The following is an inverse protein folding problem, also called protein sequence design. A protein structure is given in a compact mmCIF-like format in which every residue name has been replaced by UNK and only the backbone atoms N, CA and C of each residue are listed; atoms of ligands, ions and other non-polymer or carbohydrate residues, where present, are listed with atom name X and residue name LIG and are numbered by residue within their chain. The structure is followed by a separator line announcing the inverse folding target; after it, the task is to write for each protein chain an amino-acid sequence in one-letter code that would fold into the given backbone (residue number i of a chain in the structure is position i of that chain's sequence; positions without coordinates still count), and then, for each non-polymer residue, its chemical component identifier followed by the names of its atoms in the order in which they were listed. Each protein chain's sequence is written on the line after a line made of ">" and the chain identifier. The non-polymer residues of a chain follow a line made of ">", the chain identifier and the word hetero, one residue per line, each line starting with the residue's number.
data_IF_221731376855
#
_entry.id   IF_221731376855
#
_cell.length_a   1.000
_cell.length_b   1.000
_cell.length_c   1.000
_cell.angle_alpha   90.00
_cell.angle_beta   90.00
_cell.angle_gamma   90.00
#
_symmetry.space_group_name_H-M   'P 1'
#
loop_
_entity.id
_entity.type
_entity.pdbx_description
1 polymer ?
#
# COMPACT_ATOMS: atom_id res chain seq x y z
N UNK A 1 8.28 30.19 -8.95
CA UNK A 1 7.81 29.47 -7.53
C UNK A 1 7.27 28.32 -7.37
N UNK A 2 8.41 27.97 -6.29
CA UNK A 2 8.23 25.67 -6.36
C UNK A 2 7.05 25.68 -5.52
N UNK A 3 5.99 25.29 -6.38
CA UNK A 3 4.83 24.23 -5.13
C UNK A 3 5.51 23.17 -4.68
N UNK A 4 6.03 23.10 -3.49
CA UNK A 4 6.13 21.75 -2.80
C UNK A 4 4.74 21.07 -2.40
N UNK A 5 4.87 20.26 -3.55
CA UNK A 5 3.78 19.45 -3.28
C UNK A 5 3.95 18.53 -2.34
N UNK A 6 3.26 18.79 -0.61
CA UNK A 6 3.56 18.01 0.17
C UNK A 6 2.39 17.17 -0.17
N UNK A 7 2.50 16.00 -1.06
CA UNK A 7 1.64 14.89 -1.14
C UNK A 7 1.61 14.67 0.37
N UNK A 8 0.79 14.94 1.04
CA UNK A 8 -0.01 14.22 2.53
C UNK A 8 -0.95 13.31 1.60
N UNK A 9 -0.37 11.95 1.09
CA UNK A 9 -0.92 11.11 0.05
C UNK A 9 -1.44 10.09 0.82
N UNK A 10 -2.76 10.46 1.14
CA UNK A 10 -4.00 10.15 1.94
C UNK A 10 -3.95 8.86 2.03
N UNK A 11 -3.83 8.10 3.75
CA UNK A 11 -3.47 6.73 4.04
C UNK A 11 -4.53 6.41 3.37
N UNK A 12 -5.43 5.25 2.96
CA UNK A 12 -6.96 4.91 2.51
C UNK A 12 -7.11 3.84 3.94
N UNK A 13 -8.67 4.22 4.26
CA UNK A 13 -9.24 3.58 4.97
C UNK A 13 -9.09 2.26 5.13
N UNK A 14 -8.72 1.47 3.88
CA UNK A 14 -8.32 0.70 3.72
C UNK A 14 -7.40 -0.24 2.55
N UNK A 15 -6.39 -0.85 2.99
CA UNK A 15 -5.39 -1.38 2.53
C UNK A 15 -5.06 -2.77 1.69
N UNK A 16 -4.17 -3.11 0.85
CA UNK A 16 -4.25 -4.53 0.66
C UNK A 16 -2.78 -4.66 1.23
N UNK A 17 -2.89 -6.24 1.70
CA UNK A 17 -1.74 -6.73 1.94
C UNK A 17 -1.86 -8.53 1.34
N UNK A 18 -0.84 -9.01 1.52
CA UNK A 18 -0.32 -10.31 1.05
C UNK A 18 -0.91 -11.32 1.77
N UNK A 19 -1.51 -12.35 1.80
CA UNK A 19 -1.95 -13.47 2.38
C UNK A 19 -0.62 -14.47 3.38
N UNK A 20 0.53 -14.47 2.46
CA UNK A 20 1.94 -14.48 3.61
C UNK A 20 1.87 -14.17 4.33
N UNK A 21 2.32 -15.63 5.46
CA UNK A 21 2.79 -14.85 6.68
C UNK A 21 3.51 -14.44 7.46
N UNK A 22 4.50 -14.00 5.92
CA UNK A 22 6.17 -13.54 5.72
C UNK A 22 5.68 -12.16 5.85
N UNK A 23 4.49 -11.52 4.99
CA UNK A 23 4.03 -10.21 5.22
C UNK A 23 3.67 -9.50 6.09
N UNK A 24 5.08 -8.31 5.71
CA UNK A 24 4.82 -7.21 7.42
C UNK A 24 4.05 -5.39 6.21
N UNK A 25 3.71 -6.10 4.78
CA UNK A 25 3.79 -4.32 4.30
C UNK A 25 1.79 -4.41 3.93
N UNK A 26 1.75 -3.25 4.08
CA UNK A 26 0.47 -2.71 3.32
C UNK A 26 0.54 -1.93 2.38
N UNK A 27 0.02 -2.24 1.19
CA UNK A 27 0.12 -1.54 -0.30
C UNK A 27 -1.10 -0.99 -0.67
N UNK A 28 -1.15 0.31 -1.07
CA UNK A 28 -2.58 0.79 -1.71
C UNK A 28 -2.68 0.05 -2.48
N UNK A 29 -4.60 -0.08 -2.33
CA UNK A 29 -5.27 -0.86 -2.89
C UNK A 29 -5.34 -0.38 -4.33
N UNK A 30 -4.88 -1.08 -5.50
CA UNK A 30 -5.70 -0.85 -7.14
C UNK A 30 -6.77 -0.86 -7.45
N UNK A 31 -7.38 0.09 -7.67
CA UNK A 31 -8.65 0.70 -8.18
C UNK A 31 -9.48 0.02 -9.37
N UNK A 32 -8.27 0.10 -10.05
CA UNK A 32 -8.51 -0.97 -11.72
C UNK A 32 -9.12 -2.40 -11.69
N UNK A 33 -8.60 -2.99 -10.66
CA UNK A 33 -8.96 -4.73 -10.58
C UNK A 33 -10.16 -4.95 -9.80
N UNK A 34 -11.04 -5.54 -10.02
CA UNK A 34 -12.06 -6.10 -9.15
C UNK A 34 -11.81 -6.86 -7.69
N UNK A 35 -10.24 -7.46 -7.80
CA UNK A 35 -9.81 -8.37 -6.55
C UNK A 35 -8.74 -7.24 -5.94
N UNK A 36 -8.82 -7.55 -4.47
CA UNK A 36 -7.72 -6.85 -3.94
C UNK A 36 -6.37 -7.14 -4.35
N UNK A 37 -5.91 -6.17 -5.19
CA UNK A 37 -4.43 -5.85 -5.79
C UNK A 37 -3.95 -4.94 -5.02
N UNK A 38 -2.40 -5.39 -5.06
CA UNK A 38 -1.81 -3.71 -4.72
C UNK A 38 -1.43 -3.02 -6.19
N UNK A 39 -1.80 -1.80 -5.48
CA UNK A 39 -1.43 -0.82 -7.06
C UNK A 39 0.22 -0.96 -7.51
N UNK A 40 1.08 -1.18 -6.94
CA UNK A 40 2.62 -1.50 -7.33
C UNK A 40 2.84 -2.58 -8.07
N UNK A 41 3.68 -2.28 -9.21
CA UNK A 41 3.98 -3.92 -10.04
C UNK A 41 4.99 -4.79 -9.24
N UNK A 42 6.00 -4.19 -8.51
CA UNK A 42 6.87 -5.07 -7.80
C UNK A 42 6.18 -6.38 -7.38
N UNK A 43 4.88 -6.11 -6.57
CA UNK A 43 4.08 -7.04 -5.33
C UNK A 43 3.31 -7.36 -6.73
N UNK A 44 2.88 -7.30 -7.64
CA UNK A 44 2.08 -7.56 -8.38
C UNK A 44 2.18 -8.78 -9.22
N UNK A 45 3.17 -9.72 -8.71
CA UNK A 45 3.53 -10.90 -9.20
C UNK A 45 3.59 -12.04 -7.93
N UNK A 46 2.85 -12.54 -8.17
CA UNK A 46 2.37 -14.24 -7.54
C UNK A 46 2.62 -14.59 -6.03
N UNK A 47 1.08 -13.68 -5.19
CA UNK A 47 0.65 -13.36 -4.18
C UNK A 47 -0.25 -13.41 -4.18
N UNK A 48 -1.18 -14.36 -3.29
CA UNK A 48 -2.95 -13.96 -2.51
C UNK A 48 -2.59 -12.64 -2.01
N UNK A 49 -4.17 -11.77 -2.54
CA UNK A 49 -4.26 -10.73 -1.50
C UNK A 49 -5.30 -10.60 -1.03
N UNK A 50 -5.69 -9.54 -0.23
CA UNK A 50 -7.10 -9.28 0.65
C UNK A 50 -6.54 -7.89 1.37
N UNK A 51 -8.13 -7.41 1.44
CA UNK A 51 -8.13 -6.03 2.01
C UNK A 51 -8.53 -6.12 3.45
N UNK A 52 -7.72 -5.07 3.76
CA UNK A 52 -7.81 -5.26 5.11
C UNK A 52 -7.87 -3.69 6.24
N UNK A 53 -8.72 -3.40 6.91
CA UNK A 53 -8.54 -2.23 7.62
C UNK A 53 -7.71 -1.49 7.64
N UNK A 54 -6.74 -0.53 7.47
CA UNK A 54 -5.61 0.08 7.92
C UNK A 54 -4.93 0.66 9.01
N UNK A 55 -6.10 1.20 9.66
CA UNK A 55 -5.86 1.81 11.02
C UNK A 55 -5.52 0.29 12.05
N UNK A 56 -5.68 -0.68 11.79
CA UNK A 56 -6.28 -1.83 12.76
C UNK A 56 -4.24 -2.53 12.31
N UNK A 57 -3.68 -2.81 10.76
CA UNK A 57 -3.06 -3.27 10.45
C UNK A 57 -1.32 -2.20 10.91
N UNK A 58 -1.98 -1.01 10.78
CA UNK A 58 -0.51 -0.09 11.19
C UNK A 58 0.45 -0.20 12.07
N UNK A 59 -0.26 -0.80 13.34
CA UNK A 59 0.52 -1.10 14.25
C UNK A 59 1.34 -2.63 13.94
N UNK A 60 1.11 -2.97 13.40
CA UNK A 60 2.00 -4.23 12.87
C UNK A 60 2.66 -4.64 11.56
N UNK A 61 2.28 -3.33 10.91
CA UNK A 61 2.53 -3.39 9.09
C UNK A 61 3.52 -2.57 8.76
N UNK A 62 4.19 -2.07 7.93
CA UNK A 62 4.60 -1.15 7.24
C UNK A 62 3.87 -1.00 6.20
N UNK A 63 3.83 0.36 5.60
CA UNK A 63 2.84 0.99 4.29
C UNK A 63 3.98 0.85 3.40
N UNK A 64 3.80 0.17 2.58
CA UNK A 64 4.72 -0.01 1.29
C UNK A 64 5.06 1.57 0.66
N UNK A 65 6.60 1.07 0.54
CA UNK A 65 7.85 2.73 0.19
C UNK A 65 7.41 2.90 -1.32
N UNK A 66 6.71 1.80 -2.17
CA UNK A 66 6.36 2.10 -3.45
C UNK A 66 5.89 3.51 -4.31
N UNK A 67 6.29 4.63 -4.50
CA UNK A 67 5.66 5.33 -5.34
C UNK A 67 4.49 5.01 -5.83
N UNK A 68 4.02 4.64 -6.43
CA UNK A 68 3.01 3.93 -6.69
C UNK A 68 1.78 3.49 -5.49
N UNK A 69 1.95 3.15 -4.30
CA UNK A 69 1.25 2.85 -3.21
C UNK A 69 1.24 4.12 -2.12
N UNK A 70 2.24 4.35 -1.46
CA UNK A 70 2.39 5.29 -0.65
C UNK A 70 3.89 5.98 -0.66
N UNK A 71 4.86 5.59 -1.33
CA UNK A 71 5.92 6.59 -1.79
C UNK A 71 6.66 6.88 -0.37
N UNK A 72 7.09 5.76 0.70
CA UNK A 72 8.42 6.24 0.97
C UNK A 72 9.00 6.85 1.43
N UNK A 73 8.96 7.88 2.19
CA UNK A 73 9.71 9.41 2.65
C UNK A 73 11.61 8.45 3.04
N UNK A 74 12.14 7.98 2.44
CA UNK A 74 13.77 6.98 1.97
C UNK A 74 13.94 8.30 2.48
N UNK A 75 14.73 9.22 3.44
CA UNK A 75 15.10 9.95 3.74
C UNK A 75 15.91 9.42 4.89
#
# INVERSE_FOLDING_TARGET
>A
MSKTATSTREVPETTVRNRSQYADTLHRIDSDHDEPFPACWEQNRDGEFTDVPTVAYLPHYNLCGNPECFGGEQA
#
